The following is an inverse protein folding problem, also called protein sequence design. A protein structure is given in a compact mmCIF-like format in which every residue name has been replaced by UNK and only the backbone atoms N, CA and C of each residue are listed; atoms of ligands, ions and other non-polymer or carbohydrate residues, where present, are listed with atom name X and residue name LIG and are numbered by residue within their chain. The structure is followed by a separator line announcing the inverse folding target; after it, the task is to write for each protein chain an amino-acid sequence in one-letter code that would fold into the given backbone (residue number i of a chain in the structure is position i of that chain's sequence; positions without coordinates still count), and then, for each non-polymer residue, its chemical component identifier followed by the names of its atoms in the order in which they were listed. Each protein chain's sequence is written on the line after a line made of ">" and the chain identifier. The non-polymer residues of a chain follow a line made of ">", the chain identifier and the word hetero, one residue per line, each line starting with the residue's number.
data_IF_610060180441
#
_entry.id   IF_610060180441
#
_cell.length_a   1.000
_cell.length_b   1.000
_cell.length_c   1.000
_cell.angle_alpha   90.00
_cell.angle_beta   90.00
_cell.angle_gamma   90.00
#
_symmetry.space_group_name_H-M   'P 1'
#
loop_
_entity.id
_entity.type
_entity.pdbx_description
1 polymer ?
#
# COMPACT_ATOMS: atom_id res chain seq x y z
N UNK A 1 0.97 -8.02 -14.51
CA UNK A 1 1.53 -6.68 -14.92
C UNK A 1 1.22 -6.99 -16.37
N UNK A 2 0.85 -5.71 -16.77
CA UNK A 2 0.77 -5.66 -18.46
C UNK A 2 1.56 -4.11 -18.69
N UNK A 3 2.29 -4.28 -19.78
CA UNK A 3 3.63 -2.95 -19.87
C UNK A 3 4.25 -3.19 -21.59
N UNK A 4 4.28 -2.06 -22.03
CA UNK A 4 5.01 -1.98 -23.10
C UNK A 4 6.23 -1.59 -23.55
N UNK A 5 7.42 -1.83 -23.51
CA UNK A 5 8.56 -1.59 -23.55
C UNK A 5 8.74 -0.67 -24.85
N UNK A 6 8.90 0.77 -24.95
CA UNK A 6 9.03 1.42 -26.18
C UNK A 6 10.61 2.19 -25.67
N UNK A 7 11.63 1.50 -26.62
CA UNK A 7 13.33 2.01 -27.26
C UNK A 7 13.11 3.37 -27.72
N UNK A 8 13.33 4.09 -27.52
CA UNK A 8 13.76 5.13 -28.64
C UNK A 8 15.10 6.03 -28.14
N UNK A 9 16.07 5.62 -28.92
CA UNK A 9 17.34 5.33 -28.81
C UNK A 9 18.14 5.05 -27.77
N UNK A 10 18.63 5.63 -26.73
CA UNK A 10 19.29 5.49 -25.44
C UNK A 10 17.88 5.20 -24.26
N UNK A 11 17.00 5.91 -24.75
CA UNK A 11 15.89 6.57 -24.01
C UNK A 11 15.14 4.81 -24.21
N UNK A 12 14.65 4.25 -22.97
CA UNK A 12 13.37 3.21 -23.01
C UNK A 12 12.21 3.78 -22.20
N UNK A 13 11.17 3.71 -22.85
CA UNK A 13 10.48 4.29 -22.02
C UNK A 13 8.89 2.83 -21.65
N UNK A 14 8.74 2.55 -20.54
CA UNK A 14 7.80 1.54 -19.79
C UNK A 14 6.64 1.81 -19.31
N UNK A 15 5.51 2.46 -20.00
CA UNK A 15 4.00 2.15 -19.57
C UNK A 15 3.83 0.87 -18.88
N UNK A 16 2.87 0.79 -18.00
CA UNK A 16 2.93 -0.16 -16.81
C UNK A 16 1.17 0.05 -16.97
N UNK A 17 0.40 -0.82 -16.55
CA UNK A 17 -0.75 -0.91 -15.75
C UNK A 17 -0.72 -2.63 -15.13
N UNK A 18 -0.90 -2.22 -13.62
CA UNK A 18 -1.10 -3.98 -12.54
C UNK A 18 -2.64 -3.59 -11.88
N UNK A 19 -3.17 -4.82 -11.35
CA UNK A 19 -4.32 -5.31 -11.04
C UNK A 19 -3.94 -5.73 -10.01
N UNK A 20 -3.67 -5.46 -8.66
CA UNK A 20 -3.04 -5.79 -6.83
C UNK A 20 -4.31 -6.20 -6.04
N UNK A 21 -4.37 -7.65 -5.83
CA UNK A 21 -5.11 -8.27 -4.90
C UNK A 21 -4.25 -8.42 -3.71
N UNK A 22 -4.91 -7.60 -2.34
CA UNK A 22 -4.01 -8.06 -1.31
C UNK A 22 -5.05 -8.51 0.02
N UNK A 23 -4.69 -9.69 0.50
CA UNK A 23 -5.42 -10.32 1.55
C UNK A 23 -4.51 -9.73 2.95
N UNK A 24 -5.22 -8.98 3.65
CA UNK A 24 -3.98 -8.79 5.20
C UNK A 24 -5.03 -9.26 6.35
N UNK A 25 -4.06 -10.15 6.86
CA UNK A 25 -4.76 -10.81 7.97
C UNK A 25 -3.76 -10.07 9.49
N UNK A 26 -4.44 -9.36 10.15
CA UNK A 26 -4.21 -9.18 11.52
C UNK A 26 -4.60 -9.66 12.57
N UNK A 27 -3.51 -10.03 13.58
CA UNK A 27 -3.68 -11.30 14.76
C UNK A 27 -4.11 -10.10 15.85
N UNK A 28 -5.26 -10.14 15.92
CA UNK A 28 -6.21 -9.25 17.72
C UNK A 28 -5.46 -9.65 18.60
N UNK A 29 -5.03 -8.37 19.36
CA UNK A 29 -4.89 -8.49 20.46
C UNK A 29 -5.44 -8.64 21.94
N UNK A 30 -5.28 -9.61 23.10
CA UNK A 30 -5.79 -9.18 24.51
C UNK A 30 -4.60 -8.63 25.32
N UNK A 31 -4.75 -7.98 26.18
CA UNK A 31 -4.12 -7.81 27.66
C UNK A 31 -4.56 -8.77 28.14
N UNK A 32 -3.50 -9.35 28.81
CA UNK A 32 -3.81 -10.08 30.16
C UNK A 32 -2.92 -9.03 31.40
N UNK A 33 -3.68 -8.02 31.82
CA UNK A 33 -3.64 -7.23 33.22
C UNK A 33 -3.97 -7.88 34.47
N UNK A 34 -3.33 -8.19 35.61
CA UNK A 34 -3.62 -8.78 36.73
C UNK A 34 -4.55 -8.11 37.55
N UNK A 35 -5.55 -7.18 36.82
CA UNK A 35 -7.28 -6.55 37.54
C UNK A 35 -8.46 -6.77 36.28
N UNK A 36 -9.11 -7.76 37.03
CA UNK A 36 -9.83 -9.04 35.96
C UNK A 36 -11.23 -8.06 35.26
N UNK A 37 -11.50 -6.53 35.75
CA UNK A 37 -11.80 -5.70 35.10
C UNK A 37 -11.44 -4.48 33.58
N UNK A 38 -10.62 -4.25 33.37
CA UNK A 38 -9.90 -3.59 32.59
C UNK A 38 -9.67 -4.38 31.38
N UNK A 39 -9.15 -5.58 31.05
CA UNK A 39 -8.59 -5.81 30.08
C UNK A 39 -9.20 -5.97 28.88
N UNK A 40 -8.46 -4.92 28.33
CA UNK A 40 -8.64 -4.51 26.30
C UNK A 40 -8.55 -5.77 25.52
N UNK A 41 -9.51 -6.30 24.74
CA UNK A 41 -9.90 -6.97 23.70
C UNK A 41 -9.91 -6.45 22.23
N UNK A 42 -8.62 -6.41 21.05
CA UNK A 42 -9.12 -6.32 19.87
C UNK A 42 -9.28 -7.43 19.11
N UNK A 43 -10.33 -6.97 18.29
CA UNK A 43 -10.49 -8.56 17.47
C UNK A 43 -10.03 -8.81 16.35
N UNK A 44 -9.71 -9.74 15.17
CA UNK A 44 -8.56 -10.12 14.71
C UNK A 44 -9.41 -9.56 13.20
N UNK A 45 -8.93 -9.22 12.67
CA UNK A 45 -9.03 -8.07 11.36
C UNK A 45 -8.30 -8.59 10.59
N UNK A 46 -9.92 -9.41 9.07
CA UNK A 46 -9.25 -9.53 8.23
C UNK A 46 -10.12 -8.42 6.74
N UNK A 47 -9.37 -8.33 6.13
CA UNK A 47 -10.00 -7.38 4.67
C UNK A 47 -9.23 -7.74 3.34
N UNK A 48 -9.52 -7.64 2.14
CA UNK A 48 -8.97 -7.90 1.25
C UNK A 48 -8.58 -6.08 0.20
N UNK A 49 -8.06 -6.29 0.16
CA UNK A 49 -7.90 -4.93 -0.52
C UNK A 49 -7.52 -5.01 -2.39
N UNK A 50 -7.82 -4.63 -3.19
CA UNK A 50 -8.03 -4.40 -4.57
C UNK A 50 -7.83 -3.04 -4.72
N UNK A 51 -6.24 -3.57 -5.57
CA UNK A 51 -5.61 -1.72 -6.34
C UNK A 51 -5.55 -2.22 -7.31
N UNK A 52 -5.72 -1.07 -8.39
CA UNK A 52 -5.41 -0.33 -9.71
C UNK A 52 -4.33 0.63 -9.65
N UNK A 53 -3.51 -0.13 -10.40
CA UNK A 53 -1.89 0.70 -10.48
C UNK A 53 -1.84 1.04 -11.78
N UNK A 54 -1.23 1.99 -12.56
CA UNK A 54 -1.20 3.23 -13.56
C UNK A 54 0.34 4.00 -13.49
N UNK A 55 0.92 3.89 -14.10
CA UNK A 55 2.47 4.40 -14.15
C UNK A 55 2.87 3.87 -15.54
N UNK A 56 4.64 4.53 -15.01
CA UNK A 56 5.55 3.78 -16.22
C UNK A 56 7.26 3.89 -15.64
N UNK A 57 8.18 4.11 -16.31
CA UNK A 57 9.23 3.89 -15.78
C UNK A 57 9.92 5.05 -17.14
N UNK A 58 11.11 5.49 -17.07
CA UNK A 58 11.65 6.21 -18.13
C UNK A 58 13.04 5.96 -17.50
N UNK A 59 13.79 5.40 -18.14
CA UNK A 59 15.32 5.08 -18.10
C UNK A 59 16.16 5.44 -19.50
N UNK A 60 17.31 6.54 -19.03
CA UNK A 60 17.83 6.71 -20.26
C UNK A 60 19.43 6.19 -20.18
N UNK A 61 19.96 6.25 -21.08
CA UNK A 61 21.79 5.79 -21.06
C UNK A 61 22.92 6.77 -21.21
N UNK A 62 23.45 7.46 -20.51
CA UNK A 62 24.56 8.49 -21.24
C UNK A 62 25.72 7.66 -21.31
N UNK A 63 26.30 7.99 -22.25
CA UNK A 63 27.68 7.65 -22.58
C UNK A 63 28.75 8.86 -22.75
N UNK A 64 29.66 8.53 -21.85
CA UNK A 64 30.69 10.20 -21.52
C UNK A 64 31.86 9.37 -21.27
N UNK A 65 33.03 9.07 -22.45
CA UNK A 65 34.75 9.10 -22.43
C UNK A 65 34.31 7.94 -21.13
N UNK A 66 34.91 8.14 -20.20
CA UNK A 66 35.48 7.12 -19.21
C UNK A 66 33.94 6.83 -18.08
N UNK A 67 32.70 7.17 -18.45
CA UNK A 67 31.55 7.23 -17.76
C UNK A 67 30.38 6.83 -18.37
N UNK A 68 29.55 5.94 -17.70
CA UNK A 68 27.92 5.57 -18.00
C UNK A 68 27.25 6.13 -16.90
N UNK A 69 25.90 6.66 -17.17
CA UNK A 69 25.04 7.36 -16.43
C UNK A 69 23.79 6.58 -16.93
N UNK A 70 23.15 6.54 -16.10
CA UNK A 70 21.68 5.64 -16.18
C UNK A 70 20.88 6.55 -15.47
N UNK A 71 20.46 7.84 -15.57
CA UNK A 71 18.78 7.70 -14.84
C UNK A 71 17.92 7.26 -15.20
N UNK A 72 16.99 6.46 -13.97
CA UNK A 72 15.41 6.13 -13.77
C UNK A 72 14.90 7.13 -13.28
N UNK A 73 13.88 7.43 -14.16
CA UNK A 73 12.60 7.90 -13.11
C UNK A 73 11.41 6.99 -13.71
N UNK A 74 10.70 6.72 -11.98
CA UNK A 74 9.27 6.14 -11.72
C UNK A 74 7.92 7.12 -11.71
N UNK A 75 6.89 6.73 -11.97
CA UNK A 75 5.96 7.35 -11.76
C UNK A 75 4.46 6.34 -11.47
N UNK A 76 4.10 6.24 -10.36
CA UNK A 76 2.81 5.38 -10.32
C UNK A 76 1.46 6.23 -9.96
N UNK A 77 0.35 5.95 -10.28
CA UNK A 77 -0.60 6.16 -9.62
C UNK A 77 -1.47 4.90 -8.64
N UNK A 78 -1.34 4.65 -7.78
CA UNK A 78 -2.34 3.29 -6.97
C UNK A 78 -3.83 3.65 -6.89
N UNK A 79 -4.56 2.78 -6.99
CA UNK A 79 -6.37 3.86 -6.44
C UNK A 79 -7.60 2.25 -5.86
N UNK A 80 -7.00 2.49 -4.93
CA UNK A 80 -8.05 1.32 -3.99
C UNK A 80 -9.27 1.19 -4.32
N UNK A 81 -9.99 0.54 -5.23
CA UNK A 81 -11.08 0.11 -5.80
C UNK A 81 -12.31 -0.31 -4.49
N UNK A 82 -11.89 -0.53 -3.51
CA UNK A 82 -13.22 -1.28 -2.73
C UNK A 82 -12.84 -0.28 -1.32
N UNK A 83 -11.70 0.63 -1.03
CA UNK A 83 -12.28 1.87 -0.16
C UNK A 83 -12.29 1.39 1.23
N UNK A 84 -12.44 0.18 1.67
CA UNK A 84 -12.89 0.28 2.78
C UNK A 84 -11.52 -0.14 3.89
N UNK A 85 -11.61 0.64 4.93
CA UNK A 85 -10.82 0.57 6.15
C UNK A 85 -12.21 -0.70 7.07
N UNK A 86 -11.13 -2.00 7.24
CA UNK A 86 -11.58 -2.51 8.00
C UNK A 86 -12.43 -2.07 9.67
N UNK A 87 -12.90 -1.92 10.26
CA UNK A 87 -13.92 -1.17 11.45
C UNK A 87 -12.96 -1.96 12.41
N UNK A 88 -12.04 -1.14 13.33
CA UNK A 88 -11.67 -1.70 14.86
C UNK A 88 -12.76 -1.98 15.80
N UNK A 89 -13.01 -3.08 16.13
CA UNK A 89 -13.73 -3.32 17.41
C UNK A 89 -12.75 -3.62 18.46
N UNK A 90 -13.24 -2.40 19.56
CA UNK A 90 -12.40 -2.84 20.58
C UNK A 90 -13.48 -3.59 22.08
N UNK A 91 -13.04 -4.04 21.93
CA UNK A 91 -13.96 -4.63 23.76
C UNK A 91 -13.20 -4.86 25.06
N UNK A 92 -13.78 -3.66 25.79
CA UNK A 92 -13.32 -3.56 27.27
C UNK A 92 -14.20 -4.77 28.40
N UNK A 93 -13.21 -5.71 28.79
CA UNK A 93 -14.06 -6.10 29.80
C UNK A 93 -14.91 -5.78 31.34
N UNK A 94 -16.04 -5.70 31.26
CA UNK A 94 -16.86 -4.87 32.25
C UNK A 94 -17.94 -3.61 31.39
N UNK A 95 -17.58 -2.92 30.76
CA UNK A 95 -18.68 -3.10 29.84
C UNK A 95 -19.25 -3.97 28.59
N UNK A 96 -21.07 -3.54 28.96
CA UNK A 96 -21.44 -4.06 27.97
C UNK A 96 -21.49 -4.35 26.42
N UNK A 97 -21.13 -3.06 25.91
CA UNK A 97 -21.27 -1.67 25.15
C UNK A 97 -19.31 -1.89 24.20
N UNK A 98 -19.24 -2.05 23.10
CA UNK A 98 -17.89 -2.13 22.65
C UNK A 98 -17.58 -0.21 22.63
N UNK A 99 -16.24 -0.32 22.57
CA UNK A 99 -15.71 1.38 22.51
C UNK A 99 -15.78 1.56 20.83
N UNK A 100 -16.44 2.84 21.15
CA UNK A 100 -16.43 3.45 19.53
C UNK A 100 -14.46 4.06 19.05
N UNK A 101 -14.30 3.01 18.37
CA UNK A 101 -13.12 3.13 17.22
C UNK A 101 -13.14 3.60 16.32
N UNK A 102 -12.42 5.36 16.22
CA UNK A 102 -13.18 5.45 14.75
C UNK A 102 -11.79 5.13 13.86
N UNK A 103 -12.59 4.58 13.12
CA UNK A 103 -11.85 3.80 11.63
C UNK A 103 -10.63 4.52 11.47
N UNK A 104 -9.63 4.04 10.92
CA UNK A 104 -8.87 4.86 9.98
C UNK A 104 -9.37 5.01 8.38
N UNK A 105 -9.49 6.41 8.25
CA UNK A 105 -9.99 6.94 6.63
C UNK A 105 -9.08 6.01 5.71
N UNK A 106 -9.63 5.67 4.58
CA UNK A 106 -9.21 4.93 3.76
C UNK A 106 -8.19 5.81 3.04
N UNK A 107 -7.02 5.49 2.30
CA UNK A 107 -6.39 5.65 1.25
C UNK A 107 -6.78 5.44 -0.51
N UNK A 108 -7.86 6.44 -0.47
CA UNK A 108 -8.23 6.01 -2.30
C UNK A 108 -7.25 5.46 -3.17
N UNK A 109 -6.19 7.02 -3.30
CA UNK A 109 -5.07 7.29 -4.44
C UNK A 109 -3.80 7.08 -3.34
N UNK A 110 -2.89 7.14 -3.79
CA UNK A 110 -1.39 7.17 -3.80
C UNK A 110 -0.56 7.08 -4.63
N UNK A 111 0.42 8.61 -5.09
CA UNK A 111 1.21 8.77 -6.38
C UNK A 111 2.33 8.20 -5.55
N UNK A 112 3.85 7.62 -5.94
CA UNK A 112 4.42 7.06 -6.33
C UNK A 112 5.81 7.92 -6.93
N UNK A 113 6.37 8.84 -6.64
CA UNK A 113 7.08 8.95 -8.09
C UNK A 113 8.58 9.08 -7.23
N UNK A 114 9.88 8.37 -8.27
CA UNK A 114 11.03 8.42 -7.86
C UNK A 114 12.11 8.39 -8.98
N UNK A 115 13.22 8.31 -8.33
CA UNK A 115 14.58 8.43 -9.52
C UNK A 115 15.53 7.22 -8.60
N UNK A 116 16.09 6.60 -9.62
CA UNK A 116 17.29 6.05 -9.43
C UNK A 116 18.40 6.21 -9.63
N UNK A 117 19.86 7.22 -9.09
CA UNK A 117 20.65 7.59 -8.95
C UNK A 117 21.76 6.81 -9.24
#
# INVERSE_FOLDING_TARGET
>A
MGGYNYLWKETSFAPMAEIRLTKIKDAGYQEYGGTSFQNLTIQKRQYNKVEGILGGEIKTTYYKDEFIIRPQIHAFINYDFKGKTPAIVADLNGLNEPLPVPAPKPTKMLYDLGQVQ
#
